data_IF_734852173531
#
_entry.id   IF_734852173531
#
_cell.length_a   1.000
_cell.length_b   1.000
_cell.length_c   1.000
_cell.angle_alpha   90.00
_cell.angle_beta   90.00
_cell.angle_gamma   90.00
#
_symmetry.space_group_name_H-M   'P 1'
#
loop_
_entity.id
_entity.type
_entity.pdbx_description
1 polymer ?
#
# COMPACT_ATOMS: atom_id res chain seq x y z
N UNK A 1 -36.02 25.02 -19.45
CA UNK A 1 -35.02 25.03 -18.95
C UNK A 1 -34.48 23.67 -18.65
N UNK A 2 -33.48 22.78 -18.95
CA UNK A 2 -33.38 21.62 -18.94
C UNK A 2 -32.56 21.85 -17.45
N UNK A 3 -32.74 21.19 -16.42
CA UNK A 3 -31.84 21.26 -14.75
C UNK A 3 -30.68 20.37 -15.55
N UNK A 4 -29.56 20.90 -15.01
CA UNK A 4 -28.34 20.60 -14.46
C UNK A 4 -28.17 19.72 -13.38
N UNK A 5 -28.05 18.37 -13.60
CA UNK A 5 -27.52 17.48 -12.53
C UNK A 5 -26.23 16.97 -12.57
N UNK A 6 -25.75 17.66 -11.14
CA UNK A 6 -23.83 17.76 -11.03
C UNK A 6 -24.10 16.23 -10.35
N UNK A 7 -23.25 14.88 -10.87
CA UNK A 7 -22.98 13.99 -10.19
C UNK A 7 -21.76 14.28 -9.87
N UNK A 8 -21.33 13.99 -8.20
CA UNK A 8 -20.09 14.22 -8.01
C UNK A 8 -19.94 12.91 -6.84
N UNK A 9 -18.59 12.20 -7.03
CA UNK A 9 -18.35 10.80 -6.25
C UNK A 9 -17.91 11.50 -4.94
N UNK A 10 -18.60 10.45 -4.07
CA UNK A 10 -18.44 10.65 -2.58
C UNK A 10 -16.99 10.83 -1.97
N UNK A 11 -16.69 11.84 -1.33
CA UNK A 11 -15.59 12.29 -0.62
C UNK A 11 -15.07 10.67 -0.38
N UNK A 12 -13.71 10.52 -0.74
CA UNK A 12 -12.27 9.40 -0.18
C UNK A 12 -12.45 10.33 0.91
N UNK A 13 -12.70 9.75 2.05
CA UNK A 13 -11.85 9.96 3.52
C UNK A 13 -10.69 9.33 3.36
N UNK A 14 -9.46 9.90 3.82
CA UNK A 14 -8.17 9.65 3.79
C UNK A 14 -8.02 9.16 5.38
N UNK A 15 -8.24 8.09 6.19
CA UNK A 15 -8.45 7.52 6.81
C UNK A 15 -6.93 6.54 7.70
N UNK A 16 -6.75 6.19 8.81
CA UNK A 16 -5.80 5.56 9.01
C UNK A 16 -6.19 3.88 7.50
N UNK A 17 -5.10 3.94 6.90
CA UNK A 17 -4.74 2.74 6.26
C UNK A 17 -5.02 1.20 6.81
N UNK A 18 -4.92 1.14 8.36
CA UNK A 18 -5.34 -0.23 8.68
C UNK A 18 -7.48 -0.02 9.01
N UNK A 19 -7.62 0.57 8.51
CA UNK A 19 -8.92 1.04 9.02
C UNK A 19 -9.49 0.90 7.52
N UNK A 20 -9.21 -0.13 6.74
CA UNK A 20 -9.73 -0.31 5.47
C UNK A 20 -9.59 -1.32 5.07
N UNK A 21 -11.03 -2.13 4.94
CA UNK A 21 -10.75 -4.06 4.74
C UNK A 21 -10.76 -3.47 3.12
N UNK A 22 -11.77 -3.32 3.01
CA UNK A 22 -12.15 -3.98 0.89
C UNK A 22 -12.47 -2.40 0.40
N UNK A 23 -12.44 -1.69 0.78
CA UNK A 23 -13.12 -0.42 -0.25
C UNK A 23 -12.04 -0.37 -1.57
N UNK A 24 -12.45 -0.53 -2.55
CA UNK A 24 -11.56 -0.40 -4.02
C UNK A 24 -11.17 1.17 -3.94
N UNK A 25 -11.89 1.63 -3.84
CA UNK A 25 -11.90 3.15 -3.86
C UNK A 25 -10.38 3.76 -3.06
N UNK A 26 -11.11 3.58 -1.70
CA UNK A 26 -9.56 3.88 -0.69
C UNK A 26 -8.46 3.14 -0.82
N UNK A 27 -8.17 2.38 -1.34
CA UNK A 27 -7.32 1.05 -1.54
C UNK A 27 -6.36 1.68 -2.62
N UNK A 28 -7.29 1.92 -3.96
CA UNK A 28 -6.28 2.60 -4.78
C UNK A 28 -5.56 4.13 -4.62
N UNK A 29 -5.99 4.62 -3.52
CA UNK A 29 -5.41 5.97 -2.91
C UNK A 29 -4.17 5.71 -2.06
N UNK A 30 -4.54 4.39 -1.31
CA UNK A 30 -3.53 3.94 -0.52
C UNK A 30 -2.05 3.14 -0.99
N UNK A 31 -2.72 2.76 -2.29
CA UNK A 31 -1.20 2.33 -2.87
C UNK A 31 -0.47 3.03 -3.49
N UNK A 32 -1.23 4.61 -3.78
CA UNK A 32 -0.59 5.11 -4.77
C UNK A 32 0.26 6.10 -3.39
N UNK A 33 0.21 6.35 -2.10
CA UNK A 33 0.61 7.15 -1.37
C UNK A 33 1.26 6.51 -0.39
N UNK A 34 1.61 4.85 0.01
CA UNK A 34 1.95 4.26 0.82
C UNK A 34 2.72 2.28 -0.07
N UNK A 35 3.70 2.22 0.58
CA UNK A 35 4.59 0.89 -0.50
C UNK A 35 4.21 0.12 1.34
N UNK A 36 3.78 -1.28 0.40
CA UNK A 36 4.35 -2.25 1.15
C UNK A 36 5.69 -3.03 1.67
N UNK A 37 6.19 -4.22 2.34
CA UNK A 37 7.34 -4.48 2.20
C UNK A 37 7.35 -5.36 1.29
N UNK A 38 6.38 -6.17 0.75
CA UNK A 38 6.36 -7.02 -0.21
C UNK A 38 4.88 -6.89 -0.89
N UNK A 39 4.88 -6.96 -2.16
CA UNK A 39 3.83 -6.73 -3.25
C UNK A 39 3.67 -8.11 -3.99
N UNK A 40 2.10 -7.92 -4.26
CA UNK A 40 1.39 -9.13 -4.91
C UNK A 40 1.04 -8.72 -6.50
N UNK A 41 1.70 -9.53 -7.41
CA UNK A 41 2.37 -9.36 -8.78
C UNK A 41 0.91 -9.90 -9.39
N UNK A 42 0.23 -9.77 -10.23
CA UNK A 42 -0.88 -9.80 -11.19
C UNK A 42 -0.64 -11.83 -11.59
N UNK A 43 0.40 -12.01 -11.57
CA UNK A 43 0.55 -13.54 -11.57
C UNK A 43 0.36 -14.18 -10.37
N UNK A 44 -0.12 -13.54 -9.49
CA UNK A 44 -0.45 -13.99 -8.08
C UNK A 44 0.34 -14.43 -7.22
N UNK A 45 1.67 -13.88 -7.69
CA UNK A 45 3.45 -14.50 -7.06
C UNK A 45 3.48 -13.21 -5.93
N UNK A 46 4.55 -13.39 -5.25
CA UNK A 46 5.02 -12.37 -4.19
C UNK A 46 6.16 -11.96 -4.87
N UNK A 47 6.01 -10.47 -4.67
CA UNK A 47 7.80 -9.67 -5.33
C UNK A 47 8.48 -8.32 -3.77
N UNK A 48 9.13 -8.46 -4.69
CA UNK A 48 10.10 -7.06 -3.63
C UNK A 48 9.34 -5.64 -3.78
N UNK A 49 9.47 -4.91 -2.52
CA UNK A 49 8.54 -3.62 -2.20
C UNK A 49 9.78 -2.92 -2.11
N UNK A 50 8.95 -2.62 -0.68
CA UNK A 50 10.14 -1.74 0.48
C UNK A 50 11.32 -2.67 0.65
N UNK A 51 11.10 -4.38 1.12
CA UNK A 51 12.05 -4.76 1.14
C UNK A 51 12.53 -5.59 0.08
N UNK A 52 13.44 -5.27 -0.21
CA UNK A 52 14.50 -6.13 -1.22
C UNK A 52 14.54 -7.51 -1.68
N UNK A 53 14.80 -8.35 -0.40
CA UNK A 53 14.42 -9.25 0.10
C UNK A 53 14.39 -9.82 1.10
N UNK A 54 13.86 -10.90 1.48
CA UNK A 54 13.42 -11.80 2.37
C UNK A 54 13.62 -13.10 3.08
N UNK A 55 14.40 -13.79 4.55
CA UNK A 55 14.62 -14.81 4.69
C UNK A 55 13.40 -15.55 5.79
N UNK A 56 12.51 -16.84 5.41
CA UNK A 56 11.90 -17.38 6.33
C UNK A 56 12.45 -18.55 6.94
N UNK A 57 12.43 -18.51 8.30
CA UNK A 57 12.86 -19.50 8.92
C UNK A 57 12.74 -20.90 9.03
N UNK A 58 13.44 -21.81 9.18
CA UNK A 58 13.12 -23.15 9.06
C UNK A 58 11.70 -24.11 9.54
N UNK A 59 11.60 -23.11 10.66
CA UNK A 59 10.05 -22.94 11.38
C UNK A 59 8.62 -22.41 11.18
N UNK A 60 8.96 -21.83 10.15
CA UNK A 60 8.03 -20.99 9.43
C UNK A 60 7.53 -19.59 10.99
N UNK A 61 8.93 -19.55 11.85
CA UNK A 61 7.98 -18.48 12.85
C UNK A 61 8.34 -17.17 12.93
N UNK A 62 10.15 -17.10 12.19
CA UNK A 62 10.25 -15.75 11.95
C UNK A 62 10.63 -15.60 10.76
N UNK A 63 10.22 -13.95 9.81
CA UNK A 63 10.78 -13.64 8.83
C UNK A 63 11.46 -12.49 9.53
N UNK A 64 12.68 -12.40 8.39
CA UNK A 64 13.65 -10.90 8.47
C UNK A 64 13.50 -10.19 7.25
N UNK A 65 12.83 -9.23 6.88
CA UNK A 65 12.92 -8.69 5.38
C UNK A 65 14.65 -7.62 5.45
N UNK A 66 15.14 -7.68 4.61
CA UNK A 66 15.73 -6.70 4.08
C UNK A 66 15.55 -5.02 3.13
N UNK A 67 15.42 -3.85 4.08
CA UNK A 67 14.95 -3.20 3.30
C UNK A 67 16.15 -2.46 2.45
N UNK A 68 15.54 -1.66 0.95
CA UNK A 68 16.92 -0.81 0.26
C UNK A 68 16.71 0.32 0.92
N UNK A 69 18.47 0.08 0.94
CA UNK A 69 18.97 1.19 1.06
C UNK A 69 18.90 2.73 1.09
N UNK A 70 18.39 3.82 1.72
CA UNK A 70 18.01 5.35 1.31
C UNK A 70 16.96 5.43 1.06
N UNK A 71 15.90 4.79 1.53
CA UNK A 71 14.38 4.85 1.83
C UNK A 71 13.73 5.84 2.95
N UNK A 72 13.00 6.88 2.11
CA UNK A 72 12.81 8.31 3.43
C UNK A 72 11.04 8.53 2.81
N UNK A 73 10.44 8.58 4.32
CA UNK A 73 9.31 9.31 3.76
C UNK A 73 8.90 10.42 3.01
N UNK A 74 7.45 10.97 2.59
CA UNK A 74 7.01 11.91 2.24
C UNK A 74 7.22 13.49 2.57
N UNK A 75 8.26 13.54 4.07
CA UNK A 75 8.59 14.58 4.70
C UNK A 75 10.51 14.51 4.92
N UNK A 76 11.05 13.23 4.33
CA UNK A 76 12.33 13.29 4.21
C UNK A 76 12.69 13.00 5.28
N UNK A 77 11.78 11.68 6.46
CA UNK A 77 12.62 11.09 7.61
C UNK A 77 13.00 10.28 6.92
N UNK A 78 14.28 9.17 7.44
CA UNK A 78 14.23 8.05 7.21
C UNK A 78 14.08 6.66 7.69
N UNK A 79 12.99 6.17 6.73
CA UNK A 79 12.89 4.79 7.20
C UNK A 79 13.82 3.54 7.95
#
# INVERSE_FOLDING_TARGET
MQQAVTILQSRIVFEDPQDCTDNADTLAVYEAVFDALVRRGVDGRFYPALAESWVLSKDARCWTFKLRAGLTFHDGAPL
#
